data_IF_772973685220
#
_entry.id   IF_772973685220
#
_cell.length_a   1.000
_cell.length_b   1.000
_cell.length_c   1.000
_cell.angle_alpha   90.00
_cell.angle_beta   90.00
_cell.angle_gamma   90.00
#
_symmetry.space_group_name_H-M   'P 1'
#
loop_
_entity.id
_entity.type
_entity.pdbx_description
1 polymer ?
#
# COMPACT_ATOMS: atom_id res chain seq x y z
N UNK A 1 0.07 8.73 -14.07
CA UNK A 1 0.17 7.67 -13.79
C UNK A 1 -0.48 7.08 -12.33
N UNK A 2 0.30 8.48 -11.62
CA UNK A 2 -0.16 8.19 -9.93
C UNK A 2 -1.66 8.43 -9.91
N UNK A 3 -2.34 9.11 -10.55
CA UNK A 3 -3.29 9.29 -9.95
C UNK A 3 -4.17 8.29 -10.11
N UNK A 4 -3.94 7.03 -10.98
CA UNK A 4 -4.64 6.32 -10.89
C UNK A 4 -4.69 4.98 -10.14
N UNK A 5 -3.63 4.86 -9.00
CA UNK A 5 -3.54 3.93 -7.44
C UNK A 5 -4.07 4.76 -6.58
N UNK A 6 -3.58 6.05 -6.53
CA UNK A 6 -4.74 6.35 -5.64
C UNK A 6 -6.60 6.37 -5.47
N UNK A 7 -6.63 6.36 -7.32
CA UNK A 7 -8.17 5.98 -6.81
C UNK A 7 -8.98 4.54 -6.92
N UNK A 8 -8.20 3.82 -7.21
CA UNK A 8 -7.49 2.16 -6.76
C UNK A 8 -7.99 1.94 -4.89
N UNK A 9 -6.88 2.90 -4.86
CA UNK A 9 -7.15 2.67 -3.41
C UNK A 9 -7.98 3.06 -2.74
N UNK A 10 -9.17 4.34 -3.18
CA UNK A 10 -10.03 4.42 -2.61
C UNK A 10 -10.88 3.23 -2.80
N UNK A 11 -11.10 2.70 -4.19
CA UNK A 11 -11.75 1.32 -4.70
C UNK A 11 -11.93 0.48 -3.50
N UNK A 12 -10.56 0.08 -3.56
CA UNK A 12 -10.19 -1.15 -2.47
C UNK A 12 -10.78 -1.16 -0.86
N UNK A 13 -10.99 0.50 -0.58
CA UNK A 13 -11.16 1.14 0.90
C UNK A 13 -13.01 0.57 0.56
N UNK A 14 -13.39 1.16 -0.01
CA UNK A 14 -14.86 1.53 -0.25
C UNK A 14 -15.78 0.41 -0.68
N UNK A 15 -15.12 -0.22 -1.74
CA UNK A 15 -16.04 -1.26 -2.05
C UNK A 15 -14.82 -2.81 -2.28
N UNK A 16 -14.63 -2.94 -1.06
CA UNK A 16 -13.61 -4.24 -1.03
C UNK A 16 -14.09 -5.71 -1.91
N UNK A 17 -15.35 -5.80 -1.77
CA UNK A 17 -15.67 -7.06 -2.21
C UNK A 17 -15.65 -6.83 -3.74
N UNK A 18 -15.33 -6.14 -4.78
CA UNK A 18 -15.80 -5.93 -6.20
C UNK A 18 -14.62 -5.35 -6.81
N UNK A 19 -13.31 -4.80 -5.69
CA UNK A 19 -12.35 -3.93 -5.99
C UNK A 19 -11.44 -4.80 -6.36
N UNK A 20 -10.85 -4.83 -7.80
CA UNK A 20 -9.41 -5.79 -8.27
C UNK A 20 -7.98 -5.30 -7.36
N UNK A 21 -7.97 -4.43 -6.28
CA UNK A 21 -7.27 -4.30 -6.14
C UNK A 21 -6.86 -4.78 -4.06
N UNK A 22 -8.02 -5.14 -4.12
CA UNK A 22 -8.47 -5.30 -2.61
C UNK A 22 -7.25 -6.54 -1.91
N UNK A 23 -6.52 -7.43 -2.96
CA UNK A 23 -5.41 -8.39 -2.44
C UNK A 23 -4.07 -7.68 -2.06
N UNK A 24 -3.75 -6.32 -3.26
CA UNK A 24 -3.26 -5.51 -3.00
C UNK A 24 -3.03 -4.78 -1.75
N UNK A 25 -4.05 -4.05 -1.11
CA UNK A 25 -4.43 -3.54 -0.04
C UNK A 25 -4.18 -4.27 1.18
N UNK A 26 -4.62 -6.00 1.03
CA UNK A 26 -4.42 -6.06 2.30
C UNK A 26 -3.12 -7.11 2.40
N UNK A 27 -2.42 -7.48 1.19
CA UNK A 27 -1.04 -7.16 1.60
C UNK A 27 0.08 -6.26 1.89
N UNK A 28 -0.23 -4.66 1.17
CA UNK A 28 0.58 -3.78 1.95
C UNK A 28 0.25 -3.70 3.10
N UNK A 29 -1.00 -3.86 3.90
CA UNK A 29 -1.71 -3.15 5.23
C UNK A 29 -0.66 -4.41 6.03
N UNK A 30 -0.94 -5.64 5.46
CA UNK A 30 0.04 -6.91 6.80
C UNK A 30 1.37 -6.73 6.64
N UNK A 31 2.22 -6.29 5.60
CA UNK A 31 3.76 -6.09 5.28
C UNK A 31 3.91 -4.84 6.19
N UNK A 32 2.96 -3.86 6.33
CA UNK A 32 2.78 -1.99 6.82
C UNK A 32 2.39 -2.72 8.24
N UNK A 33 1.85 -3.71 8.92
CA UNK A 33 1.52 -3.40 10.15
C UNK A 33 2.80 -4.32 11.35
N UNK A 34 3.33 -5.36 10.21
CA UNK A 34 4.78 -6.26 10.50
C UNK A 34 5.48 -5.47 11.16
N UNK A 35 6.09 -4.08 9.49
CA UNK A 35 7.20 -3.30 10.17
C UNK A 35 6.61 -2.55 11.39
N UNK A 36 5.57 -2.30 11.10
CA UNK A 36 5.32 -0.94 12.08
C UNK A 36 5.62 -0.98 13.59
N UNK A 37 5.28 -3.08 13.95
CA UNK A 37 5.30 -4.01 14.91
C UNK A 37 6.99 -3.72 15.59
N UNK A 38 7.54 -4.06 14.28
CA UNK A 38 8.74 -4.35 14.17
C UNK A 38 10.02 -3.69 15.47
N UNK A 39 9.59 -2.40 15.93
CA UNK A 39 10.11 -1.57 17.16
C UNK A 39 11.36 -0.55 15.88
N UNK A 40 11.16 -0.88 14.46
CA UNK A 40 12.02 -0.78 13.60
C UNK A 40 11.44 1.38 13.24
N UNK A 41 10.41 1.39 13.45
CA UNK A 41 9.73 2.79 13.53
C UNK A 41 10.16 4.16 13.53
N UNK A 42 11.01 4.53 13.20
CA UNK A 42 11.74 5.97 13.89
C UNK A 42 10.37 6.88 13.49
N UNK A 43 9.37 7.10 12.55
CA UNK A 43 8.22 8.35 12.40
C UNK A 43 7.02 7.39 11.96
N UNK A 44 6.29 7.87 12.21
CA UNK A 44 4.83 7.44 11.96
C UNK A 44 4.68 7.84 10.51
N UNK A 45 4.84 9.02 10.16
CA UNK A 45 4.66 9.22 8.12
C UNK A 45 5.36 8.02 7.33
N UNK A 46 6.54 7.94 8.03
CA UNK A 46 7.24 6.15 7.36
C UNK A 46 6.76 5.32 7.12
N UNK A 47 5.79 4.98 8.33
CA UNK A 47 4.70 3.46 8.22
C UNK A 47 3.34 3.98 6.87
N UNK A 48 2.64 5.10 7.11
CA UNK A 48 1.61 5.39 5.77
C UNK A 48 2.66 5.52 4.59
N UNK A 49 4.20 6.14 4.33
CA UNK A 49 4.78 5.76 2.61
C UNK A 49 4.92 4.59 2.23
N UNK A 50 5.77 3.95 3.62
CA UNK A 50 5.53 2.47 3.36
C UNK A 50 4.59 1.90 2.39
N UNK A 51 3.28 1.83 3.27
CA UNK A 51 2.43 1.34 2.85
C UNK A 51 1.97 1.38 1.37
N UNK A 52 1.97 2.84 1.41
CA UNK A 52 1.29 3.53 -0.12
C UNK A 52 2.06 2.93 -0.81
N UNK A 53 3.48 2.93 -0.90
CA UNK A 53 4.54 2.47 -2.09
C UNK A 53 4.58 0.53 -1.94
N UNK A 54 3.89 -0.02 -1.06
CA UNK A 54 3.98 -1.69 -1.03
C UNK A 54 2.40 -1.57 -2.11
N UNK A 55 1.34 -0.85 -1.67
CA UNK A 55 0.46 -1.24 -2.35
C UNK A 55 0.70 -0.47 -3.97
N UNK A 56 0.92 0.47 -4.39
CA UNK A 56 1.69 0.57 -5.83
C UNK A 56 2.51 0.00 -6.39
N UNK A 57 3.71 -0.89 -5.72
CA UNK A 57 4.44 -1.80 -6.16
C UNK A 57 3.19 -3.44 -6.39
N UNK A 58 2.43 -3.20 -5.35
CA UNK A 58 1.95 -4.57 -6.28
C UNK A 58 0.85 -4.61 -7.31
N UNK A 59 0.23 -2.98 -6.97
CA UNK A 59 -1.12 -2.98 -8.58
C UNK A 59 0.19 -2.54 -9.33
N UNK A 60 1.34 -2.53 -9.71
CA UNK A 60 1.96 -2.17 -11.01
C UNK A 60 3.39 -3.32 -10.82
N UNK A 61 3.71 -3.74 -10.37
CA UNK A 61 4.85 -5.20 -10.57
C UNK A 61 5.77 -3.83 -10.40
N UNK A 62 5.92 -2.98 -10.06
CA UNK A 62 7.72 -2.07 -10.15
C UNK A 62 7.71 -1.40 -8.66
N UNK A 63 8.92 -1.41 -8.21
CA UNK A 63 9.16 -0.86 -7.11
C UNK A 63 9.13 0.77 -7.20
N UNK A 64 8.72 1.80 -6.46
CA UNK A 64 8.49 3.24 -6.57
C UNK A 64 9.91 3.57 -5.62
N UNK A 65 10.31 3.08 -4.82
CA UNK A 65 11.34 3.56 -4.04
C UNK A 65 12.72 3.30 -5.23
N UNK A 66 12.94 2.57 -6.13
CA UNK A 66 14.25 1.96 -6.94
C UNK A 66 14.31 3.26 -7.94
N UNK A 67 13.91 4.20 -7.44
CA UNK A 67 13.96 5.55 -8.67
C UNK A 67 15.42 5.75 -8.95
#
# INVERSE_FOLDING_TARGET
MTDDIGRRLVEALKTPQTSGSHESFLKALELTKAYAGSGSVTHFSAVARLFYDLFEMFETGHDPRQK
#
